data_IF_855776260215
#
_entry.id   IF_855776260215
#
_cell.length_a   1.000
_cell.length_b   1.000
_cell.length_c   1.000
_cell.angle_alpha   90.00
_cell.angle_beta   90.00
_cell.angle_gamma   90.00
#
_symmetry.space_group_name_H-M   'P 1'
#
loop_
_entity.id
_entity.type
_entity.pdbx_description
1 polymer ?
#
# COMPACT_ATOMS: atom_id res chain seq x y z
N UNK A 1 -33.29 -18.32 10.26
CA UNK A 1 -32.24 -17.26 10.57
C UNK A 1 -31.02 -18.10 10.99
N UNK A 2 -30.42 -17.42 9.68
CA UNK A 2 -28.84 -17.72 10.10
C UNK A 2 -28.22 -17.02 11.42
N UNK A 3 -27.77 -17.53 12.09
CA UNK A 3 -27.10 -16.68 13.26
C UNK A 3 -25.85 -15.99 12.83
N UNK A 4 -25.91 -14.72 13.30
CA UNK A 4 -24.53 -14.06 12.49
C UNK A 4 -23.17 -14.48 13.55
N UNK A 5 -23.27 -14.73 14.93
CA UNK A 5 -22.68 -14.87 15.68
C UNK A 5 -23.18 -15.91 17.02
N UNK A 6 -21.57 -16.72 17.52
CA UNK A 6 -22.00 -17.69 17.88
C UNK A 6 -21.14 -17.41 19.85
N UNK A 7 -21.89 -17.94 20.86
CA UNK A 7 -20.86 -17.95 21.95
C UNK A 7 -19.95 -18.79 21.88
N UNK A 8 -18.93 -18.37 22.92
CA UNK A 8 -17.93 -19.52 23.41
C UNK A 8 -18.31 -21.00 23.41
N UNK A 9 -19.28 -21.29 23.99
CA UNK A 9 -19.81 -22.72 24.28
C UNK A 9 -20.28 -23.02 23.12
N UNK A 10 -21.31 -22.67 22.36
CA UNK A 10 -21.67 -22.59 21.01
C UNK A 10 -20.67 -23.57 20.14
N UNK A 11 -19.73 -22.34 20.23
CA UNK A 11 -18.64 -22.73 19.45
C UNK A 11 -18.00 -24.09 19.62
N UNK A 12 -17.74 -24.47 20.78
CA UNK A 12 -17.08 -25.42 21.15
C UNK A 12 -17.76 -27.01 21.11
N UNK A 13 -19.38 -26.25 21.20
CA UNK A 13 -20.44 -27.71 21.22
C UNK A 13 -20.14 -27.60 19.69
N UNK A 14 -20.18 -27.24 19.41
CA UNK A 14 -20.64 -27.12 16.86
C UNK A 14 -19.08 -28.03 17.25
N UNK A 15 -17.45 -27.76 17.21
CA UNK A 15 -16.35 -28.08 16.99
C UNK A 15 -16.17 -29.98 17.48
N UNK A 16 -16.94 -30.22 18.89
CA UNK A 16 -16.50 -31.05 19.40
C UNK A 16 -17.41 -32.22 19.00
N UNK A 17 -18.44 -31.38 18.41
CA UNK A 17 -19.43 -32.73 17.34
C UNK A 17 -19.16 -32.70 16.30
N UNK A 18 -18.20 -32.13 15.66
CA UNK A 18 -17.10 -33.24 14.24
C UNK A 18 -15.97 -33.24 14.69
N UNK A 19 -14.92 -33.28 15.86
CA UNK A 19 -13.54 -33.36 15.78
C UNK A 19 -13.90 -34.84 17.11
N UNK A 20 -12.87 -35.36 16.86
CA UNK A 20 -12.75 -36.70 17.95
C UNK A 20 -11.76 -36.65 19.50
N UNK A 21 -11.13 -35.42 19.76
CA UNK A 21 -11.01 -34.77 20.85
C UNK A 21 -12.03 -33.52 21.43
N UNK A 22 -12.82 -33.62 23.22
CA UNK A 22 -12.94 -33.05 23.27
C UNK A 22 -12.36 -31.57 23.44
N UNK A 23 -12.40 -30.47 22.69
CA UNK A 23 -12.03 -29.12 22.64
C UNK A 23 -12.49 -28.63 23.64
N UNK A 24 -10.96 -28.15 24.18
CA UNK A 24 -11.59 -26.85 25.64
C UNK A 24 -11.83 -25.49 25.31
N UNK A 25 -11.77 -24.78 26.32
CA UNK A 25 -11.80 -23.10 26.04
C UNK A 25 -10.26 -23.12 26.01
N UNK A 26 -9.01 -23.34 26.14
CA UNK A 26 -8.01 -23.58 26.32
C UNK A 26 -7.70 -23.42 24.69
N UNK A 27 -8.05 -24.38 23.78
CA UNK A 27 -7.94 -24.65 22.67
C UNK A 27 -8.59 -23.62 22.20
N UNK A 28 -9.85 -22.95 22.46
CA UNK A 28 -10.80 -21.64 21.69
C UNK A 28 -9.72 -20.88 21.92
N UNK A 29 -9.13 -20.57 23.01
CA UNK A 29 -7.47 -19.33 23.17
C UNK A 29 -6.76 -19.63 22.33
N UNK A 30 -6.20 -20.43 21.92
CA UNK A 30 -5.44 -20.84 21.30
C UNK A 30 -5.63 -20.82 19.36
N UNK A 31 -6.93 -21.16 19.11
CA UNK A 31 -6.86 -21.05 17.84
C UNK A 31 -7.31 -19.41 17.74
N UNK A 32 -7.73 -18.50 19.06
CA UNK A 32 -8.03 -17.12 18.98
C UNK A 32 -6.35 -16.57 18.45
N UNK A 33 -5.48 -17.16 19.64
CA UNK A 33 -3.73 -16.34 19.56
C UNK A 33 -3.28 -16.49 18.13
N UNK A 34 -3.70 -17.74 17.60
CA UNK A 34 -3.49 -18.24 16.01
C UNK A 34 -4.35 -17.30 14.90
N UNK A 35 -4.88 -16.20 15.37
CA UNK A 35 -5.63 -15.76 14.31
C UNK A 35 -6.71 -16.22 13.39
N UNK A 36 -7.16 -17.18 14.34
CA UNK A 36 -8.36 -18.10 13.14
C UNK A 36 -9.71 -17.39 13.79
N UNK A 37 -9.85 -17.26 14.97
CA UNK A 37 -10.74 -16.83 15.53
C UNK A 37 -10.60 -15.22 15.90
N UNK A 38 -11.70 -14.13 15.75
CA UNK A 38 -11.56 -13.36 16.31
C UNK A 38 -12.64 -12.83 17.99
N UNK A 39 -12.18 -12.55 18.79
CA UNK A 39 -13.31 -12.83 20.12
C UNK A 39 -13.77 -11.23 20.23
N UNK A 40 -15.46 -11.09 19.78
CA UNK A 40 -15.91 -9.91 19.49
C UNK A 40 -17.19 -9.73 20.94
N UNK A 41 -17.23 -8.31 21.19
CA UNK A 41 -18.23 -8.07 22.60
C UNK A 41 -19.36 -7.39 21.62
N UNK A 42 -20.45 -7.56 21.35
CA UNK A 42 -21.66 -6.43 21.41
C UNK A 42 -21.79 -4.80 21.74
N UNK A 43 -21.51 -3.77 21.21
CA UNK A 43 -21.43 -2.63 22.03
C UNK A 43 -22.48 -1.74 21.36
N UNK A 44 -22.49 -0.92 22.04
CA UNK A 44 -24.03 0.25 21.65
C UNK A 44 -23.70 1.43 22.35
N UNK A 45 -23.06 2.32 21.65
CA UNK A 45 -22.64 3.50 22.74
C UNK A 45 -22.18 4.67 21.58
N UNK A 46 -21.02 5.33 22.22
CA UNK A 46 -20.04 5.98 21.41
C UNK A 46 -18.30 5.43 21.00
N UNK A 47 -17.85 5.80 19.70
CA UNK A 47 -16.69 5.31 19.35
C UNK A 47 -15.99 6.90 18.91
N UNK A 48 -15.18 6.77 19.72
CA UNK A 48 -14.04 8.26 20.00
C UNK A 48 -13.00 7.94 19.42
N UNK A 49 -12.53 8.85 18.08
CA UNK A 49 -11.48 8.67 18.17
C UNK A 49 -10.44 9.49 18.43
N UNK A 50 -9.20 9.33 19.24
CA UNK A 50 -8.32 10.05 19.87
C UNK A 50 -6.79 10.31 19.19
N UNK A 51 -6.37 10.97 18.85
CA UNK A 51 -5.36 11.51 18.17
C UNK A 51 -4.04 11.91 19.71
N UNK A 52 -3.09 11.25 19.66
CA UNK A 52 -2.01 11.29 20.31
C UNK A 52 -1.04 12.02 19.70
N UNK A 53 -0.24 13.16 19.99
CA UNK A 53 0.73 13.77 19.72
C UNK A 53 1.52 14.01 20.73
N UNK A 54 2.96 13.25 20.42
CA UNK A 54 4.05 13.84 21.51
C UNK A 54 5.02 14.67 20.96
N UNK A 55 5.20 15.69 21.26
CA UNK A 55 6.54 16.93 20.99
C UNK A 55 7.62 16.29 21.11
N UNK A 56 8.61 16.32 20.39
CA UNK A 56 10.06 16.12 20.81
C UNK A 56 10.32 17.30 21.70
N UNK A 57 10.87 16.98 23.34
CA UNK A 57 11.58 17.89 24.42
C UNK A 57 12.48 18.94 23.27
N UNK A 58 12.40 19.99 23.69
CA UNK A 58 12.94 21.06 22.87
C UNK A 58 14.56 21.07 24.04
N UNK A 59 14.83 20.95 24.63
CA UNK A 59 15.75 20.63 26.06
C UNK A 59 16.49 19.46 25.69
N UNK A 60 15.93 18.47 25.66
CA UNK A 60 16.53 16.89 25.39
C UNK A 60 15.86 15.70 24.38
N UNK A 61 16.07 15.80 23.36
CA UNK A 61 15.60 14.98 22.63
C UNK A 61 15.42 13.62 23.41
N UNK A 62 16.33 12.86 24.14
CA UNK A 62 16.11 11.90 24.70
C UNK A 62 14.74 11.79 25.68
N UNK A 63 14.06 13.17 26.54
CA UNK A 63 13.10 13.29 26.93
C UNK A 63 12.07 13.09 25.98
N UNK A 64 10.83 12.93 26.71
CA UNK A 64 9.45 12.59 25.89
C UNK A 64 9.15 14.21 26.58
N UNK A 65 8.86 14.53 25.30
CA UNK A 65 8.16 16.49 25.15
C UNK A 65 6.79 16.34 25.15
N UNK A 66 6.11 17.16 25.22
CA UNK A 66 4.52 17.38 25.84
C UNK A 66 3.75 16.84 25.24
N UNK A 67 2.78 15.81 25.81
CA UNK A 67 1.72 15.36 25.29
C UNK A 67 -0.05 15.41 25.27
N UNK A 68 0.00 15.92 24.03
CA UNK A 68 -1.72 16.60 23.48
C UNK A 68 -2.34 15.47 23.11
N UNK A 69 -3.13 15.68 23.54
CA UNK A 69 -4.31 14.62 23.17
C UNK A 69 -5.50 15.61 22.50
N UNK A 70 -5.46 15.07 21.24
CA UNK A 70 -7.05 15.79 20.54
C UNK A 70 -8.32 14.57 19.86
N UNK A 71 -9.86 14.86 19.89
CA UNK A 71 -10.40 14.20 19.41
C UNK A 71 -10.53 14.42 18.00
N UNK A 72 -10.33 13.44 17.04
CA UNK A 72 -10.08 13.38 15.65
C UNK A 72 -11.71 13.45 14.80
N UNK A 73 -12.94 12.69 15.83
CA UNK A 73 -13.65 12.36 15.09
C UNK A 73 -14.77 11.43 16.48
N UNK A 74 -15.88 11.70 16.21
CA UNK A 74 -16.39 10.48 17.26
C UNK A 74 -18.07 10.28 16.34
N UNK A 75 -18.56 9.18 16.51
CA UNK A 75 -19.94 8.53 16.07
C UNK A 75 -20.48 7.90 17.26
N UNK A 76 -22.20 7.77 17.28
CA UNK A 76 -23.06 6.71 17.82
C UNK A 76 -22.45 5.70 16.65
N UNK A 77 -22.23 4.09 17.42
CA UNK A 77 -22.12 3.15 16.99
C UNK A 77 -23.28 1.98 17.98
N UNK A 78 -23.20 1.27 16.69
CA UNK A 78 -23.67 -0.17 17.06
C UNK A 78 -23.43 -1.38 16.39
N UNK A 79 -22.70 -2.24 17.07
CA UNK A 79 -21.82 -3.62 16.42
C UNK A 79 -20.66 -4.19 17.31
N UNK A 80 -20.23 -4.64 16.99
CA UNK A 80 -18.89 -5.99 17.62
C UNK A 80 -17.37 -4.96 17.66
N UNK A 81 -17.30 -5.32 18.59
CA UNK A 81 -15.28 -4.76 19.03
C UNK A 81 -15.02 -5.56 19.17
N UNK A 82 -13.78 -5.74 18.65
CA UNK A 82 -12.50 -6.21 19.17
C UNK A 82 -10.96 -5.47 20.07
N UNK A 83 -11.04 -6.39 21.39
CA UNK A 83 -10.05 -6.36 21.94
C UNK A 83 -9.34 -7.35 22.38
N UNK A 84 -7.76 -7.33 22.74
CA UNK A 84 -7.16 -8.71 23.13
C UNK A 84 -7.23 -9.07 24.65
N UNK A 85 -8.22 -8.26 25.59
CA UNK A 85 -7.92 -8.43 26.62
C UNK A 85 -8.85 -9.70 26.62
N UNK A 86 -10.03 -9.51 26.29
CA UNK A 86 -11.32 -10.58 25.80
C UNK A 86 -10.31 -11.92 25.91
N UNK A 87 -9.74 -12.09 25.68
CA UNK A 87 -8.80 -13.40 25.45
C UNK A 87 -8.63 -13.90 26.82
N UNK A 88 -8.52 -13.04 27.56
CA UNK A 88 -8.26 -13.48 29.12
C UNK A 88 -9.46 -14.06 30.00
N UNK A 89 -10.71 -13.52 29.22
CA UNK A 89 -12.06 -14.29 29.66
C UNK A 89 -12.37 -15.33 29.25
N UNK A 90 -11.83 -15.88 28.15
CA UNK A 90 -12.61 -17.07 27.75
C UNK A 90 -12.46 -17.68 28.34
N UNK A 91 -11.72 -19.01 29.18
CA UNK A 91 -11.38 -19.35 30.35
C UNK A 91 -12.27 -19.39 31.35
N UNK A 92 -12.95 -18.09 31.70
CA UNK A 92 -14.21 -18.20 32.60
C UNK A 92 -15.40 -17.96 33.00
N UNK A 93 -15.90 -18.15 31.07
CA UNK A 93 -17.53 -19.16 30.71
C UNK A 93 -17.66 -20.08 31.39
N UNK A 94 -16.41 -21.03 32.14
CA UNK A 94 -16.74 -22.25 33.14
C UNK A 94 -17.23 -22.06 34.54
N UNK A 95 -17.00 -21.12 34.78
CA UNK A 95 -17.39 -20.25 36.30
C UNK A 95 -18.75 -20.06 36.68
N UNK A 96 -19.45 -21.00 37.43
CA UNK A 96 -20.70 -20.49 38.13
C UNK A 96 -21.58 -18.93 38.24
N UNK A 97 -19.88 -18.23 38.36
CA UNK A 97 -19.94 -16.30 38.47
C UNK A 97 -18.88 -15.99 37.31
N UNK A 98 -19.11 -15.59 35.95
CA UNK A 98 -18.40 -15.56 34.85
C UNK A 98 -17.62 -14.28 35.46
N UNK A 99 -16.41 -14.52 35.06
CA UNK A 99 -15.48 -13.49 35.53
C UNK A 99 -16.08 -12.19 35.03
N UNK A 100 -16.52 -10.61 35.14
CA UNK A 100 -16.69 -9.51 34.74
C UNK A 100 -15.48 -8.66 34.80
N UNK A 101 -15.58 -7.62 33.93
CA UNK A 101 -13.96 -6.68 34.20
C UNK A 101 -14.68 -5.17 32.65
N UNK A 102 -13.76 -4.21 32.89
CA UNK A 102 -14.89 -2.98 32.04
C UNK A 102 -13.71 -3.30 30.97
N UNK A 103 -13.76 -2.61 29.44
CA UNK A 103 -13.09 -2.30 29.21
C UNK A 103 -13.40 -0.71 28.44
N UNK A 104 -12.69 -0.11 27.54
CA UNK A 104 -12.82 0.94 27.57
C UNK A 104 -12.03 1.36 26.03
N UNK A 105 -10.86 0.43 25.72
CA UNK A 105 -10.11 0.80 24.73
C UNK A 105 -10.38 -0.29 23.69
N UNK A 106 -10.59 -0.49 22.40
CA UNK A 106 -10.56 -1.68 21.54
C UNK A 106 -9.18 -1.11 20.59
N UNK A 107 -9.42 -2.69 19.19
CA UNK A 107 -7.87 -2.77 18.85
C UNK A 107 -9.17 -2.92 17.19
N UNK A 108 -10.17 -3.21 17.27
CA UNK A 108 -10.82 -3.35 15.59
C UNK A 108 -12.42 -3.24 15.51
N UNK A 109 -13.03 -2.77 15.17
CA UNK A 109 -14.37 -2.97 14.78
C UNK A 109 -14.75 -4.01 13.50
N UNK A 110 -15.43 -4.92 14.23
CA UNK A 110 -15.66 -6.37 14.01
C UNK A 110 -16.39 -6.37 12.13
N UNK A 111 -18.35 -5.57 13.25
CA UNK A 111 -18.87 -5.02 12.02
C UNK A 111 -19.84 -3.60 12.57
N UNK A 112 -19.81 -3.07 11.55
CA UNK A 112 -20.97 -1.75 12.18
C UNK A 112 -22.12 -2.28 11.50
N UNK A 113 -23.33 -2.22 12.64
CA UNK A 113 -24.74 -2.31 12.27
C UNK A 113 -25.33 -1.27 11.94
N UNK A 114 -25.27 -0.16 12.98
CA UNK A 114 -25.13 1.22 12.80
C UNK A 114 -24.47 2.50 13.41
N UNK A 115 -24.21 3.21 12.26
CA UNK A 115 -23.51 4.14 12.71
C UNK A 115 -23.87 5.74 12.04
N UNK A 116 -23.94 7.07 12.68
CA UNK A 116 -24.46 8.15 12.59
C UNK A 116 -23.71 8.97 11.27
N UNK A 117 -22.51 8.37 11.47
CA UNK A 117 -20.84 9.03 10.60
C UNK A 117 -20.16 7.98 9.82
N UNK A 118 -19.57 8.00 8.99
CA UNK A 118 -18.63 7.67 8.43
C UNK A 118 -17.42 7.00 9.08
N UNK A 119 -17.44 5.92 9.30
CA UNK A 119 -15.95 5.72 10.10
C UNK A 119 -14.71 5.79 9.41
N UNK A 120 -13.96 6.29 9.84
CA UNK A 120 -12.78 6.57 9.19
C UNK A 120 -11.19 5.85 9.50
N UNK A 121 -10.54 5.43 8.57
CA UNK A 121 -9.27 4.48 8.62
C UNK A 121 -8.15 5.51 9.65
N UNK A 122 -7.81 5.13 10.16
CA UNK A 122 -7.01 5.08 11.78
C UNK A 122 -5.68 5.62 11.09
N UNK A 123 -4.94 6.89 11.31
CA UNK A 123 -3.88 6.83 11.26
C UNK A 123 -3.03 6.19 12.66
N UNK A 124 -1.54 6.26 12.49
CA UNK A 124 -0.57 6.08 12.82
C UNK A 124 -0.23 6.48 14.65
N UNK A 125 -0.88 7.64 14.67
CA UNK A 125 -1.08 8.13 16.05
C UNK A 125 -2.50 8.29 16.86
N UNK A 126 -3.42 7.73 16.50
CA UNK A 126 -4.72 7.34 16.44
C UNK A 126 -4.79 6.06 17.04
N UNK A 127 -6.16 6.19 17.79
CA UNK A 127 -6.62 4.64 18.39
C UNK A 127 -8.48 4.91 18.94
N UNK A 128 -8.77 4.16 19.40
CA UNK A 128 -10.72 4.30 19.73
C UNK A 128 -10.72 3.76 20.97
N UNK A 129 -11.37 4.60 21.16
CA UNK A 129 -12.25 4.17 22.83
C UNK A 129 -13.77 4.30 22.48
N UNK A 130 -14.41 3.55 23.51
CA UNK A 130 -15.86 3.46 23.57
C UNK A 130 -16.06 3.71 24.63
N UNK A 131 -17.33 4.40 24.52
CA UNK A 131 -18.44 5.33 25.78
C UNK A 131 -19.74 4.69 25.44
N UNK A 132 -20.00 4.24 26.57
CA UNK A 132 -21.31 4.11 26.74
C UNK A 132 -22.23 5.34 26.54
N UNK A 133 -23.42 5.75 26.03
CA UNK A 133 -24.61 6.40 25.58
C UNK A 133 -24.54 7.30 26.78
N UNK A 134 -24.50 8.66 26.66
CA UNK A 134 -24.89 9.58 27.57
C UNK A 134 -25.73 10.62 27.11
N UNK A 135 -27.20 10.93 27.86
CA UNK A 135 -28.05 12.12 27.57
C UNK A 135 -27.80 13.47 27.07
N UNK A 136 -26.24 13.72 27.08
CA UNK A 136 -25.56 14.88 26.47
C UNK A 136 -24.68 14.90 25.55
N UNK A 137 -25.23 13.32 24.98
CA UNK A 137 -23.93 13.30 24.01
C UNK A 137 -23.24 14.37 22.55
N UNK A 138 -24.55 15.40 22.36
CA UNK A 138 -24.81 16.34 21.49
C UNK A 138 -23.74 17.78 21.90
N UNK A 139 -23.36 17.59 23.11
CA UNK A 139 -22.28 18.72 23.24
C UNK A 139 -20.68 18.58 23.14
N UNK A 140 -20.05 18.67 21.98
CA UNK A 140 -19.30 18.54 20.99
C UNK A 140 -18.06 18.28 21.73
N UNK A 141 -16.81 16.88 21.67
CA UNK A 141 -15.37 17.39 21.18
C UNK A 141 -14.27 17.62 22.80
N UNK A 142 -14.43 18.26 23.50
CA UNK A 142 -13.81 18.66 24.68
C UNK A 142 -14.11 17.92 26.41
N UNK A 143 -15.44 17.15 26.19
CA UNK A 143 -16.06 16.37 27.20
C UNK A 143 -16.07 15.11 27.15
N UNK A 144 -15.33 14.52 25.84
CA UNK A 144 -14.91 13.42 25.66
C UNK A 144 -13.38 13.14 26.13
N UNK A 145 -12.51 13.97 26.32
CA UNK A 145 -11.21 13.77 26.78
C UNK A 145 -11.13 13.89 28.66
N UNK A 146 -11.51 14.94 28.96
CA UNK A 146 -12.01 14.72 29.94
C UNK A 146 -12.97 13.90 30.85
N UNK A 147 -14.04 13.40 30.61
CA UNK A 147 -14.56 12.29 30.99
C UNK A 147 -13.94 11.05 30.77
N UNK A 148 -13.18 10.98 29.81
CA UNK A 148 -11.23 9.91 29.68
C UNK A 148 -11.19 9.29 31.12
N UNK A 149 -10.99 10.19 31.88
CA UNK A 149 -10.47 10.10 33.50
C UNK A 149 -11.41 9.81 34.70
N UNK A 150 -12.60 9.99 34.13
CA UNK A 150 -13.95 9.63 35.07
C UNK A 150 -14.42 8.53 35.03
N UNK A 151 -14.18 7.81 33.62
CA UNK A 151 -15.00 7.00 32.53
C UNK A 151 -13.85 5.61 33.43
N UNK A 152 -15.01 4.65 33.94
CA UNK A 152 -14.38 3.66 34.56
C UNK A 152 -14.39 2.25 33.01
N UNK A 153 -14.64 2.54 32.09
CA UNK A 153 -15.39 1.81 31.08
C UNK A 153 -16.65 1.52 30.91
N UNK A 154 -16.57 0.15 30.07
CA UNK A 154 -17.78 -0.77 29.70
C UNK A 154 -18.20 -1.76 30.53
N UNK A 155 -19.13 -2.63 31.03
CA UNK A 155 -18.75 -3.92 31.77
C UNK A 155 -19.08 -4.41 31.20
N UNK A 156 -18.33 -5.81 31.08
CA UNK A 156 -18.84 -7.01 30.04
C UNK A 156 -18.52 -8.67 30.82
N UNK A 157 -18.92 -9.22 30.56
CA UNK A 157 -18.96 -10.65 31.21
C UNK A 157 -17.89 -11.66 30.35
N UNK A 158 -17.68 -12.67 30.56
CA UNK A 158 -16.86 -13.83 29.67
C UNK A 158 -18.06 -14.24 28.77
N UNK A 159 -19.16 -14.24 29.04
CA UNK A 159 -20.34 -15.06 28.18
C UNK A 159 -20.64 -14.02 27.25
N UNK A 160 -20.07 -12.57 27.21
CA UNK A 160 -21.14 -11.70 25.75
C UNK A 160 -19.98 -11.48 25.12
N UNK A 161 -18.55 -12.47 25.14
CA UNK A 161 -17.92 -12.88 23.58
C UNK A 161 -18.38 -13.63 23.25
N UNK A 162 -18.44 -13.43 22.33
CA UNK A 162 -18.72 -14.14 20.74
C UNK A 162 -18.02 -14.08 19.46
N UNK A 163 -18.02 -15.45 18.34
CA UNK A 163 -17.56 -15.18 17.15
C UNK A 163 -18.72 -15.55 16.29
N UNK A 164 -17.86 -14.77 15.15
CA UNK A 164 -18.34 -14.60 13.71
C UNK A 164 -18.70 -15.71 13.23
N UNK A 165 -19.67 -15.74 12.64
CA UNK A 165 -20.36 -17.31 12.05
C UNK A 165 -19.66 -17.77 10.69
N UNK A 166 -18.87 -16.68 9.83
CA UNK A 166 -18.14 -17.11 9.04
C UNK A 166 -16.90 -17.77 9.51
N UNK A 167 -15.93 -17.12 10.52
CA UNK A 167 -14.70 -17.29 11.25
C UNK A 167 -14.80 -19.06 11.48
N UNK A 168 -16.39 -19.48 12.29
CA UNK A 168 -17.10 -20.50 12.85
C UNK A 168 -16.95 -21.37 12.39
N UNK A 169 -17.54 -21.18 11.26
CA UNK A 169 -18.11 -21.89 9.76
C UNK A 169 -16.19 -22.73 9.18
N UNK A 170 -15.72 -21.41 8.88
CA UNK A 170 -14.06 -21.77 8.33
C UNK A 170 -13.40 -23.06 9.31
N UNK A 171 -14.17 -23.05 10.13
CA UNK A 171 -13.44 -24.36 11.28
C UNK A 171 -13.70 -25.07 10.61
N UNK A 172 -15.47 -25.16 11.08
CA UNK A 172 -16.43 -26.86 10.73
C UNK A 172 -16.09 -27.09 9.64
N UNK A 173 -15.93 -26.46 8.34
CA UNK A 173 -15.73 -26.88 7.17
C UNK A 173 -14.51 -26.79 6.83
N UNK A 174 -13.76 -27.07 6.62
CA UNK A 174 -12.20 -26.74 6.72
C UNK A 174 -11.90 -27.42 4.60
N UNK A 175 -12.68 -28.11 4.41
CA UNK A 175 -12.94 -27.88 3.06
C UNK A 175 -13.77 -27.01 2.02
N UNK A 176 -14.23 -26.24 3.00
CA UNK A 176 -14.75 -24.97 2.26
C UNK A 176 -13.61 -23.95 2.40
N UNK A 177 -12.20 -24.36 3.04
CA UNK A 177 -10.72 -23.60 2.99
C UNK A 177 -9.86 -24.43 2.43
N UNK A 178 -9.55 -24.88 1.35
CA UNK A 178 -8.71 -24.95 0.74
C UNK A 178 -8.26 -23.29 0.64
N UNK A 179 -7.36 -23.19 1.85
CA UNK A 179 -6.42 -22.01 1.75
C UNK A 179 -5.80 -22.76 0.24
N UNK A 180 -5.76 -22.63 -1.12
CA UNK A 180 -4.62 -23.17 -1.77
C UNK A 180 -3.55 -23.55 -1.70
N UNK A 181 -2.84 -24.00 -0.78
CA UNK A 181 -2.01 -24.17 -0.25
C UNK A 181 -0.72 -25.20 -1.40
N UNK A 182 -0.61 -24.54 -2.80
CA UNK A 182 -0.01 -25.29 -3.71
C UNK A 182 2.00 -25.73 -3.05
N UNK A 183 1.94 -26.68 -2.50
CA UNK A 183 2.92 -27.48 -2.11
C UNK A 183 3.79 -27.59 -3.32
N UNK A 184 4.95 -27.58 -3.67
CA UNK A 184 5.39 -27.76 -5.43
C UNK A 184 6.70 -27.65 -4.90
N UNK A 185 7.70 -28.62 -5.63
CA UNK A 185 8.65 -29.25 -5.63
C UNK A 185 9.65 -29.30 -6.87
N UNK A 186 10.12 -28.32 -7.02
CA UNK A 186 10.82 -28.68 -8.39
C UNK A 186 12.30 -29.48 -7.96
N UNK A 187 12.34 -29.97 -7.58
CA UNK A 187 14.06 -30.91 -7.24
C UNK A 187 14.13 -31.64 -8.37
N UNK A 188 13.41 -32.47 -9.40
CA UNK A 188 13.64 -32.98 -10.53
C UNK A 188 13.83 -31.70 -12.10
N UNK A 189 13.35 -30.74 -11.76
CA UNK A 189 13.57 -29.63 -12.33
C UNK A 189 14.50 -28.87 -12.48
N UNK A 190 15.42 -29.18 -13.64
CA UNK A 190 16.95 -28.48 -13.81
C UNK A 190 16.64 -27.02 -13.73
N UNK A 191 15.62 -26.40 -14.79
CA UNK A 191 15.58 -25.63 -15.52
C UNK A 191 14.99 -24.53 -13.79
N UNK A 192 14.36 -24.59 -13.22
CA UNK A 192 13.07 -23.66 -12.23
C UNK A 192 14.77 -24.49 -10.73
N UNK A 193 15.21 -25.20 -10.40
CA UNK A 193 16.61 -25.10 -9.59
C UNK A 193 17.20 -24.58 -9.48
N UNK A 194 17.55 -23.64 -10.62
CA UNK A 194 19.00 -22.70 -10.99
C UNK A 194 18.03 -21.81 -10.51
N UNK A 195 16.86 -20.92 -11.06
CA UNK A 195 16.28 -20.19 -10.69
C UNK A 195 15.53 -19.97 -9.19
N UNK A 196 15.67 -21.20 -8.60
CA UNK A 196 15.25 -20.64 -7.18
C UNK A 196 16.75 -20.56 -6.08
N UNK A 197 17.95 -20.09 -6.87
CA UNK A 197 19.14 -19.77 -6.50
C UNK A 197 19.30 -18.45 -6.73
N UNK A 198 18.72 -17.63 -7.82
CA UNK A 198 18.43 -16.12 -8.03
C UNK A 198 18.17 -15.13 -7.04
N UNK A 199 19.35 -14.22 -7.23
CA UNK A 199 18.46 -12.87 -6.02
C UNK A 199 17.73 -11.92 -6.61
N UNK A 200 17.66 -12.42 -7.91
CA UNK A 200 16.07 -10.99 -8.56
C UNK A 200 15.50 -11.88 -9.45
N UNK A 201 14.11 -11.36 -9.70
CA UNK A 201 13.44 -11.77 -10.64
C UNK A 201 12.77 -11.26 -11.40
N UNK A 202 12.77 -11.49 -12.72
CA UNK A 202 11.74 -10.65 -13.80
C UNK A 202 10.62 -11.36 -13.47
N UNK A 203 9.17 -11.18 -14.19
CA UNK A 203 8.08 -10.78 -13.89
C UNK A 203 7.51 -12.14 -14.08
N UNK A 204 8.15 -12.70 -15.61
CA UNK A 204 7.82 -13.83 -15.99
C UNK A 204 8.41 -14.98 -15.54
N UNK A 205 9.63 -14.95 -15.40
CA UNK A 205 10.28 -15.99 -14.44
C UNK A 205 10.11 -15.95 -12.77
N UNK A 206 9.23 -14.83 -12.19
CA UNK A 206 8.16 -15.34 -11.19
C UNK A 206 7.04 -15.94 -11.70
N UNK A 207 6.50 -15.76 -12.51
CA UNK A 207 5.01 -16.80 -12.93
C UNK A 207 5.93 -18.07 -13.09
N UNK A 208 6.80 -18.37 -13.59
CA UNK A 208 7.25 -19.56 -13.98
C UNK A 208 7.19 -20.85 -12.53
N UNK A 209 7.75 -19.82 -11.35
CA UNK A 209 7.73 -20.71 -9.99
C UNK A 209 6.57 -20.71 -9.68
N UNK A 210 5.27 -20.44 -9.93
CA UNK A 210 4.21 -20.76 -9.85
C UNK A 210 3.21 -21.74 -10.81
N UNK A 211 3.74 -21.66 -11.91
CA UNK A 211 3.00 -23.50 -12.82
C UNK A 211 4.21 -24.16 -12.91
N UNK A 212 5.42 -23.92 -12.65
CA UNK A 212 6.47 -25.02 -13.47
C UNK A 212 7.01 -24.95 -14.69
N UNK A 213 6.84 -23.42 -15.65
CA UNK A 213 7.28 -23.63 -16.73
C UNK A 213 9.13 -23.12 -17.01
N UNK A 214 8.94 -23.55 -18.33
CA UNK A 214 10.02 -22.93 -18.87
C UNK A 214 10.36 -21.45 -18.81
N UNK A 215 11.21 -21.14 -18.34
CA UNK A 215 11.35 -19.16 -18.33
C UNK A 215 12.07 -18.74 -20.09
N UNK A 216 12.48 -19.75 -20.26
CA UNK A 216 13.40 -19.45 -21.64
C UNK A 216 12.45 -19.29 -22.69
N UNK A 217 11.37 -20.97 -22.70
CA UNK A 217 10.45 -20.96 -23.96
C UNK A 217 9.75 -20.35 -23.78
N UNK A 218 9.00 -19.23 -22.79
CA UNK A 218 7.93 -18.25 -22.96
C UNK A 218 8.93 -16.79 -22.59
N UNK A 219 10.36 -16.57 -22.29
CA UNK A 219 10.41 -15.06 -23.00
C UNK A 219 10.49 -15.17 -24.51
N UNK A 220 10.37 -16.28 -25.52
CA UNK A 220 10.61 -16.11 -26.56
C UNK A 220 9.50 -16.04 -27.68
N UNK A 221 8.96 -16.37 -26.69
CA UNK A 221 6.86 -16.68 -27.51
C UNK A 221 6.20 -15.33 -26.52
N UNK A 222 6.77 -14.90 -25.76
CA UNK A 222 5.80 -13.21 -25.56
C UNK A 222 6.15 -12.48 -26.22
N UNK A 223 7.70 -12.08 -26.66
CA UNK A 223 8.30 -11.58 -27.76
C UNK A 223 7.96 -11.40 -29.29
N UNK A 224 7.06 -12.58 -29.83
CA UNK A 224 6.85 -13.22 -30.95
C UNK A 224 5.27 -13.07 -31.25
N UNK A 225 4.73 -13.44 -30.26
CA UNK A 225 3.11 -13.54 -30.49
C UNK A 225 2.24 -13.56 -29.07
N UNK A 226 2.04 -12.39 -28.38
CA UNK A 226 1.41 -12.74 -27.08
C UNK A 226 0.16 -13.56 -27.64
N UNK A 227 -0.96 -13.54 -28.86
CA UNK A 227 -2.01 -14.14 -28.12
C UNK A 227 -1.58 -15.85 -28.51
N UNK A 228 -0.43 -15.93 -28.79
CA UNK A 228 -0.60 -17.67 -28.87
C UNK A 228 0.30 -17.49 -27.43
N UNK A 229 0.57 -17.10 -26.91
CA UNK A 229 1.04 -17.54 -25.95
C UNK A 229 0.12 -17.53 -24.64
N UNK A 230 -1.21 -16.58 -24.78
CA UNK A 230 -2.23 -16.97 -23.76
C UNK A 230 -2.74 -17.69 -23.99
N UNK A 231 -3.39 -18.60 -25.34
CA UNK A 231 -3.61 -19.73 -25.97
C UNK A 231 -2.79 -20.78 -25.41
N UNK A 232 -1.68 -20.82 -25.35
CA UNK A 232 -0.69 -22.52 -25.41
C UNK A 232 -0.10 -22.63 -23.52
N UNK A 233 -0.46 -21.30 -23.07
CA UNK A 233 -0.07 -21.30 -21.45
C UNK A 233 -0.77 -20.49 -20.64
N UNK A 234 -2.21 -21.04 -20.64
CA UNK A 234 -3.14 -19.87 -20.08
C UNK A 234 -2.68 -20.20 -18.16
N UNK A 235 -2.26 -20.82 -17.49
CA UNK A 235 -2.34 -21.13 -16.54
C UNK A 235 -1.14 -19.96 -15.93
N UNK A 236 -0.07 -19.92 -17.20
CA UNK A 236 1.35 -18.66 -16.74
C UNK A 236 0.95 -17.51 -17.28
N UNK A 237 -0.07 -17.68 -17.81
CA UNK A 237 -0.23 -16.45 -17.81
C UNK A 237 -1.34 -15.21 -17.06
N UNK A 238 -2.21 -16.20 -16.82
CA UNK A 238 -2.60 -15.98 -15.44
C UNK A 238 -2.09 -15.28 -14.20
N UNK A 239 -1.15 -16.51 -13.95
CA UNK A 239 -0.06 -16.39 -12.78
C UNK A 239 0.89 -14.88 -13.28
N UNK A 240 0.69 -14.80 -14.49
CA UNK A 240 1.97 -13.47 -14.80
C UNK A 240 0.92 -12.25 -15.02
N UNK A 241 -0.19 -12.16 -15.12
CA UNK A 241 -1.15 -10.66 -15.01
C UNK A 241 -1.32 -10.81 -13.35
N UNK A 242 -1.41 -12.03 -12.82
CA UNK A 242 -1.54 -11.80 -10.96
C UNK A 242 -0.23 -10.55 -10.40
N UNK A 243 0.81 -11.45 -10.64
CA UNK A 243 2.19 -10.84 -10.63
C UNK A 243 2.53 -9.09 -11.06
N UNK A 244 2.05 -9.06 -11.73
CA UNK A 244 1.96 -7.67 -12.75
C UNK A 244 0.56 -6.72 -12.24
N UNK A 245 -0.58 -6.90 -11.52
CA UNK A 245 -1.00 -6.32 -10.98
C UNK A 245 -0.74 -5.77 -9.87
N UNK A 246 -0.15 -6.86 -9.32
CA UNK A 246 0.64 -6.68 -7.91
C UNK A 246 1.43 -5.89 -7.67
N UNK A 247 2.69 -5.59 -8.69
CA UNK A 247 3.57 -4.62 -9.20
C UNK A 247 2.91 -3.46 -8.90
N UNK A 248 2.11 -3.45 -10.12
CA UNK A 248 1.01 -2.14 -10.07
C UNK A 248 0.59 -1.27 -9.15
N UNK A 249 0.15 -2.08 -8.34
CA UNK A 249 -0.38 -1.19 -7.12
C UNK A 249 -0.19 -1.48 -5.56
N UNK A 250 1.04 -1.55 -6.28
CA UNK A 250 2.08 -1.75 -4.77
C UNK A 250 2.10 -2.67 -3.97
N UNK A 251 1.96 -3.20 -4.39
CA UNK A 251 1.53 -4.86 -3.44
C UNK A 251 3.17 -5.40 -3.64
N UNK A 252 3.41 -5.98 -4.34
CA UNK A 252 4.77 -6.58 -4.37
C UNK A 252 5.84 -5.43 -5.11
N UNK A 253 7.10 -4.90 -3.95
CA UNK A 253 7.84 -4.35 -4.31
C UNK A 253 8.59 -4.65 -5.81
N UNK A 254 8.70 -4.07 -6.56
CA UNK A 254 9.74 -3.73 -7.97
C UNK A 254 10.64 -2.98 -8.33
N UNK A 255 11.54 -2.56 -8.11
CA UNK A 255 12.13 -1.97 -8.93
C UNK A 255 11.66 -0.85 -10.67
N UNK A 256 12.74 0.14 -10.53
CA UNK A 256 12.30 0.50 -11.82
C UNK A 256 11.84 -0.39 -13.06
N UNK A 257 12.77 -1.22 -13.35
CA UNK A 257 12.54 -1.92 -14.85
C UNK A 257 12.16 -3.64 -14.06
N UNK A 258 11.17 -3.68 -13.58
CA UNK A 258 9.83 -4.40 -12.74
C UNK A 258 10.79 -5.51 -12.55
N UNK A 259 11.88 -5.46 -12.01
CA UNK A 259 12.56 -6.37 -11.31
C UNK A 259 12.76 -6.46 -9.37
N UNK A 260 12.02 -8.01 -9.36
CA UNK A 260 11.80 -8.35 -7.97
C UNK A 260 12.67 -8.93 -7.62
N UNK A 261 12.95 -8.15 -6.16
CA UNK A 261 14.02 -8.98 -5.41
C UNK A 261 13.40 -10.35 -4.72
N UNK A 262 14.53 -11.29 -4.09
CA UNK A 262 14.08 -12.52 -3.47
C UNK A 262 12.92 -12.63 -2.30
N UNK A 263 13.58 -11.41 -1.79
CA UNK A 263 12.71 -11.74 -0.28
C UNK A 263 11.34 -11.45 -0.64
N UNK A 264 11.01 -10.17 -1.22
CA UNK A 264 9.27 -9.63 -0.81
C UNK A 264 8.60 -10.82 -1.96
N UNK A 265 9.37 -11.81 -2.73
CA UNK A 265 8.52 -12.90 -3.97
C UNK A 265 8.54 -13.84 -2.66
N UNK A 266 9.33 -14.09 -1.91
CA UNK A 266 8.94 -15.39 -1.17
C UNK A 266 8.01 -15.06 0.07
N UNK A 267 7.67 -13.98 0.47
CA UNK A 267 6.43 -13.65 0.99
C UNK A 267 5.48 -13.61 0.26
N UNK A 268 5.56 -12.54 -0.52
CA UNK A 268 4.14 -12.34 -1.31
C UNK A 268 3.72 -14.27 -2.30
N UNK A 269 4.60 -14.95 -1.97
CA UNK A 269 4.36 -16.56 -2.81
C UNK A 269 4.13 -17.23 -1.67
N UNK A 270 4.10 -17.05 -0.49
CA UNK A 270 3.90 -17.20 0.56
C UNK A 270 2.45 -17.02 1.17
N UNK A 271 2.15 -15.96 1.07
CA UNK A 271 0.99 -14.84 1.16
C UNK A 271 -0.32 -15.69 0.18
N UNK A 272 -0.02 -15.43 -0.96
CA UNK A 272 -0.79 -16.31 -2.11
C UNK A 272 -0.75 -17.84 -1.84
N UNK A 273 -0.54 -18.58 -0.80
CA UNK A 273 -0.54 -20.26 -0.70
C UNK A 273 0.52 -20.81 -1.64
N UNK A 274 1.39 -20.37 -2.41
CA UNK A 274 2.49 -21.01 -2.87
C UNK A 274 3.66 -21.54 -2.25
N UNK A 275 3.56 -22.69 -1.86
CA UNK A 275 4.76 -22.65 -1.04
C UNK A 275 6.04 -23.71 -1.72
N UNK A 276 6.85 -23.47 -2.07
CA UNK A 276 8.28 -24.05 -3.33
C UNK A 276 9.80 -24.44 -1.74
N UNK A 277 9.39 -25.82 -2.48
CA UNK A 277 10.65 -26.59 -1.64
C UNK A 277 12.08 -26.06 -2.43
N UNK A 278 12.72 -25.74 -1.44
CA UNK A 278 14.50 -25.21 -1.68
C UNK A 278 14.28 -23.37 -1.54
N UNK A 279 12.94 -23.04 -1.83
CA UNK A 279 12.90 -21.48 -2.00
C UNK A 279 12.62 -20.43 -0.50
N UNK A 280 10.64 -20.82 -0.41
CA UNK A 280 9.99 -19.57 0.38
C UNK A 280 9.38 -20.79 1.65
N UNK A 281 9.40 -22.16 1.27
CA UNK A 281 8.94 -23.31 2.31
C UNK A 281 9.86 -22.64 3.98
N UNK A 282 10.75 -22.45 4.16
CA UNK A 282 11.29 -22.27 5.14
C UNK A 282 11.15 -20.69 5.80
N UNK A 283 10.18 -20.07 5.25
CA UNK A 283 9.59 -18.39 5.62
C UNK A 283 8.19 -19.45 6.00
N UNK A 284 7.16 -20.37 5.34
CA UNK A 284 6.02 -20.66 5.67
C UNK A 284 6.39 -21.44 7.15
N UNK A 285 7.29 -22.33 7.27
CA UNK A 285 7.27 -23.32 8.38
C UNK A 285 7.82 -22.37 9.64
N UNK A 286 8.27 -20.93 9.64
CA UNK A 286 8.81 -19.96 10.13
C UNK A 286 10.04 -20.70 11.19
N UNK A 287 10.74 -21.19 10.49
CA UNK A 287 12.05 -21.59 11.21
C UNK A 287 13.50 -20.61 10.41
N UNK A 288 13.03 -19.55 9.51
CA UNK A 288 14.19 -18.23 9.46
C UNK A 288 14.28 -17.39 10.45
N UNK A 289 15.65 -17.62 10.76
CA UNK A 289 16.39 -16.79 11.48
C UNK A 289 17.27 -16.11 10.89
N UNK A 290 17.26 -14.64 10.70
CA UNK A 290 18.31 -13.82 9.93
C UNK A 290 19.04 -14.05 11.10
N UNK A 291 20.22 -14.44 10.82
CA UNK A 291 21.40 -13.91 10.96
C UNK A 291 21.85 -12.91 10.77
N UNK A 292 22.05 -11.25 11.53
CA UNK A 292 22.46 -10.11 11.91
C UNK A 292 21.61 -8.64 11.22
N UNK A 293 21.22 -7.31 12.33
CA UNK A 293 20.85 -6.38 11.78
C UNK A 293 19.90 -5.90 11.79
N UNK A 294 18.72 -6.30 12.06
CA UNK A 294 17.79 -5.21 13.04
C UNK A 294 16.50 -6.17 13.76
N UNK A 295 16.50 -5.34 14.75
CA UNK A 295 15.21 -5.46 15.89
C UNK A 295 13.98 -5.89 15.36
N UNK A 296 13.35 -6.06 13.70
CA UNK A 296 12.21 -5.97 13.66
C UNK A 296 11.90 -7.52 13.56
N UNK A 297 10.79 -7.68 14.93
CA UNK A 297 10.35 -9.06 14.54
C UNK A 297 9.43 -9.17 13.05
N UNK A 298 10.13 -9.90 12.22
CA UNK A 298 9.14 -10.20 10.71
C UNK A 298 8.26 -11.02 11.07
N UNK A 299 6.84 -10.49 11.09
CA UNK A 299 5.67 -11.50 11.11
C UNK A 299 5.85 -12.42 10.23
N UNK A 300 5.32 -13.79 10.77
CA UNK A 300 5.48 -14.90 9.71
C UNK A 300 4.41 -14.15 8.52
N UNK A 301 4.78 -14.38 7.31
CA UNK A 301 3.83 -14.10 6.46
C UNK A 301 2.27 -15.59 6.39
N UNK A 302 1.63 -15.47 6.38
CA UNK A 302 0.25 -16.18 6.84
C UNK A 302 -0.25 -16.09 5.50
N UNK A 303 -0.78 -17.46 4.97
CA UNK A 303 -1.87 -17.28 3.70
C UNK A 303 -2.97 -17.04 3.91
N UNK A 304 -3.16 -15.92 2.91
CA UNK A 304 -4.16 -14.88 2.95
C UNK A 304 -5.07 -15.80 2.44
N UNK A 305 -6.61 -15.71 3.28
CA UNK A 305 -7.75 -15.91 3.04
C UNK A 305 -8.45 -15.39 1.85
N UNK A 306 -8.51 -15.94 0.53
CA UNK A 306 -8.41 -15.21 -0.55
C UNK A 306 -10.48 -15.12 -0.75
N UNK A 307 -10.77 -16.26 -0.21
CA UNK A 307 -12.57 -16.40 -0.21
C UNK A 307 -13.02 -15.24 -0.57
N UNK A 308 -12.96 -14.00 0.39
CA UNK A 308 -13.81 -12.80 0.93
C UNK A 308 -13.51 -11.76 0.04
N UNK A 309 -12.50 -11.69 0.12
CA UNK A 309 -11.99 -10.04 -1.54
C UNK A 309 -10.72 -9.93 -1.67
N UNK A 310 -10.40 -11.02 -2.65
CA UNK A 310 -8.73 -10.81 -3.46
C UNK A 310 -8.89 -9.22 -3.64
N UNK A 311 -7.42 -8.44 -3.30
CA UNK A 311 -7.21 -7.50 -3.84
C UNK A 311 -6.44 -7.24 -5.42
N UNK A 312 -6.11 -8.17 -5.73
CA UNK A 312 -5.67 -8.88 -7.04
C UNK A 312 -7.02 -8.97 -7.70
N UNK A 313 -8.04 -9.23 -7.57
CA UNK A 313 -9.25 -9.82 -8.56
C UNK A 313 -9.25 -8.40 -9.48
N UNK A 314 -9.82 -8.89 -10.31
CA UNK A 314 -9.81 -8.16 -11.47
C UNK A 314 -11.25 -6.91 -11.08
N UNK A 315 -11.62 -6.95 -10.50
CA UNK A 315 -12.90 -6.56 -9.85
C UNK A 315 -11.97 -4.62 -9.04
N UNK A 316 -10.99 -5.55 -8.07
CA UNK A 316 -10.27 -4.67 -7.48
C UNK A 316 -9.47 -3.73 -8.16
N UNK A 317 -8.95 -4.68 -9.13
CA UNK A 317 -7.76 -3.56 -10.24
C UNK A 317 -8.38 -2.76 -11.13
N UNK A 318 -9.32 -3.17 -11.74
CA UNK A 318 -10.52 -2.31 -12.08
C UNK A 318 -10.74 -1.31 -11.23
N UNK A 319 -11.36 -1.10 -10.10
CA UNK A 319 -11.51 -0.09 -9.18
C UNK A 319 -10.15 0.82 -8.63
N UNK A 320 -9.08 -0.05 -8.64
CA UNK A 320 -7.62 0.71 -8.60
C UNK A 320 -7.53 1.87 -9.74
N UNK A 321 -7.72 0.83 -11.36
CA UNK A 321 -7.45 1.68 -12.11
C UNK A 321 -8.37 2.99 -12.23
N UNK A 322 -9.74 2.78 -12.14
CA UNK A 322 -10.70 4.35 -11.86
C UNK A 322 -10.22 4.92 -10.94
N UNK A 323 -9.69 4.43 -10.06
CA UNK A 323 -9.36 5.97 -8.81
C UNK A 323 -8.05 6.18 -9.42
N UNK A 324 -7.23 5.76 -9.92
CA UNK A 324 -5.68 6.58 -10.38
C UNK A 324 -6.24 7.39 -11.82
N UNK A 325 -7.10 6.86 -12.85
CA UNK A 325 -7.54 7.78 -13.83
C UNK A 325 -8.71 8.87 -12.73
N UNK A 326 -9.72 8.68 -11.96
CA UNK A 326 -9.93 9.97 -11.98
C UNK A 326 -9.02 11.01 -10.84
N UNK A 327 -8.46 10.12 -10.31
CA UNK A 327 -6.54 10.99 -9.12
C UNK A 327 -6.24 12.42 -10.54
N UNK A 328 -6.17 11.08 -11.76
CA UNK A 328 -5.56 12.20 -12.85
C UNK A 328 -6.72 13.08 -13.60
N UNK A 329 -7.66 12.69 -13.45
CA UNK A 329 -8.58 13.69 -14.42
C UNK A 329 -8.91 14.97 -13.29
N UNK A 330 -8.84 14.88 -11.78
CA UNK A 330 -8.49 15.85 -10.71
C UNK A 330 -7.56 16.76 -10.73
N UNK A 331 -6.17 15.90 -11.24
CA UNK A 331 -5.56 17.03 -11.22
C UNK A 331 -5.66 17.46 -12.52
N UNK A 332 -6.06 17.47 -13.67
CA UNK A 332 -5.92 17.77 -14.56
C UNK A 332 -6.77 19.14 -14.90
N UNK A 333 -8.20 18.39 -14.35
CA UNK A 333 -9.32 19.52 -13.65
C UNK A 333 -8.68 20.82 -12.78
N UNK A 334 -8.03 20.37 -11.90
CA UNK A 334 -7.42 21.25 -10.89
C UNK A 334 -6.38 22.40 -12.08
N UNK A 335 -5.59 21.41 -12.28
CA UNK A 335 -4.64 22.13 -13.96
C UNK A 335 -5.49 23.26 -14.33
N UNK A 336 -6.72 22.76 -15.22
CA UNK A 336 -7.60 23.50 -15.95
C UNK A 336 -7.80 24.53 -15.63
N UNK A 337 -8.58 24.28 -13.97
CA UNK A 337 -9.71 25.74 -13.30
C UNK A 337 -8.54 26.86 -13.20
N UNK A 338 -7.16 26.01 -12.81
CA UNK A 338 -6.34 27.25 -12.47
C UNK A 338 -5.91 27.98 -13.90
N UNK A 339 -6.12 27.13 -14.96
CA UNK A 339 -5.65 27.83 -15.89
C UNK A 339 -7.18 29.07 -16.85
N UNK A 340 -8.52 28.40 -16.35
CA UNK A 340 -9.38 29.35 -16.23
C UNK A 340 -9.77 30.22 -15.77
N UNK A 341 -9.11 30.45 -14.42
CA UNK A 341 -8.99 31.59 -13.30
C UNK A 341 -8.02 32.59 -13.92
N UNK A 342 -6.92 32.45 -14.95
CA UNK A 342 -5.61 33.70 -15.17
C UNK A 342 -6.31 34.05 -16.34
N UNK A 343 -7.61 34.23 -16.95
CA UNK A 343 -8.43 34.19 -18.59
C UNK A 343 -9.12 35.64 -18.17
N UNK A 344 -9.18 36.12 -17.29
CA UNK A 344 -10.06 37.45 -16.89
C UNK A 344 -9.16 38.82 -16.63
N UNK A 345 -8.05 38.64 -16.38
CA UNK A 345 -7.25 40.08 -16.25
C UNK A 345 -5.83 39.78 -16.63
N UNK A 346 -5.98 41.05 -17.42
CA UNK A 346 -4.86 41.97 -17.94
C UNK A 346 -3.65 41.87 -17.64
N UNK A 347 -2.42 41.52 -18.08
CA UNK A 347 -1.11 41.26 -17.78
C UNK A 347 -0.98 42.38 -16.32
N UNK A 348 -0.50 41.83 -15.14
CA UNK A 348 0.11 42.05 -14.10
C UNK A 348 1.09 40.89 -13.03
N UNK A 349 1.94 41.25 -13.19
CA UNK A 349 3.31 39.83 -12.86
C UNK A 349 2.95 39.44 -11.49
N UNK A 350 2.05 38.11 -11.02
CA UNK A 350 2.40 37.61 -9.78
C UNK A 350 2.80 36.38 -9.68
N UNK A 351 4.15 36.35 -8.39
CA UNK A 351 4.89 35.85 -8.15
C UNK A 351 4.11 34.62 -7.63
N UNK A 352 4.12 33.36 -7.99
CA UNK A 352 3.61 32.06 -7.58
C UNK A 352 4.52 31.81 -6.51
N UNK A 353 3.74 31.57 -4.60
CA UNK A 353 4.65 31.06 -4.03
C UNK A 353 3.63 30.04 -3.39
N UNK A 354 3.43 29.31 -3.40
CA UNK A 354 3.46 27.83 -2.19
C UNK A 354 3.22 26.77 -2.98
N UNK A 355 4.14 25.48 -2.28
CA UNK A 355 4.21 25.14 -1.44
C UNK A 355 5.72 24.75 -1.62
N UNK A 356 6.96 24.55 -0.04
CA UNK A 356 7.72 23.63 0.06
C UNK A 356 8.65 22.83 -0.46
N UNK A 357 9.13 23.27 -1.57
CA UNK A 357 10.29 23.02 -2.40
C UNK A 357 11.49 23.93 -2.47
N UNK A 358 12.40 23.30 -1.86
CA UNK A 358 14.30 24.32 -1.73
C UNK A 358 13.69 24.46 -3.31
N UNK A 359 13.93 26.12 -3.48
CA UNK A 359 13.80 26.50 -4.13
C UNK A 359 15.35 28.16 -4.38
N UNK A 360 16.01 27.94 -5.28
CA UNK A 360 16.97 28.47 -5.58
C UNK A 360 16.78 29.61 -6.96
N UNK A 361 17.81 30.42 -6.57
CA UNK A 361 17.73 31.14 -7.85
C UNK A 361 18.12 30.79 -9.15
N UNK A 362 18.97 29.96 -8.92
CA UNK A 362 19.56 29.01 -10.17
C UNK A 362 17.89 28.27 -10.52
N UNK A 363 17.25 27.68 -9.97
CA UNK A 363 16.13 26.45 -10.07
C UNK A 363 15.11 27.40 -10.65
N UNK A 364 14.93 28.55 -10.13
CA UNK A 364 14.15 29.40 -11.00
C UNK A 364 14.56 29.87 -11.99
N UNK A 365 15.68 30.50 -12.47
CA UNK A 365 16.05 30.82 -13.70
C UNK A 365 16.26 29.53 -14.74
N UNK A 366 16.08 27.89 -14.21
CA UNK A 366 15.68 26.86 -15.12
C UNK A 366 14.63 26.87 -15.56
N UNK A 367 13.77 26.86 -14.37
CA UNK A 367 12.44 26.89 -14.78
C UNK A 367 11.79 27.53 -16.02
N UNK A 368 12.28 28.96 -15.86
CA UNK A 368 12.07 30.15 -16.32
C UNK A 368 12.57 30.03 -18.27
N UNK A 369 13.67 29.14 -17.80
CA UNK A 369 14.68 29.21 -19.27
C UNK A 369 13.44 27.77 -20.15
N UNK A 370 13.17 26.72 -19.42
CA UNK A 370 12.47 25.67 -20.04
C UNK A 370 11.10 26.23 -20.52
N UNK A 371 10.32 27.50 -20.18
CA UNK A 371 9.38 27.76 -20.20
C UNK A 371 9.16 28.93 -21.40
N UNK A 372 10.10 29.76 -21.35
CA UNK A 372 10.26 30.02 -22.59
C UNK A 372 10.80 29.89 -23.96
N UNK A 373 11.67 29.10 -23.78
CA UNK A 373 12.50 28.40 -25.19
C UNK A 373 12.32 26.99 -25.38
N UNK A 374 11.50 26.24 -24.91
CA UNK A 374 11.72 24.71 -24.70
C UNK A 374 10.19 24.08 -24.49
N UNK A 375 9.37 24.36 -23.80
CA UNK A 375 8.10 23.73 -23.93
C UNK A 375 7.20 23.90 -24.61
N UNK A 376 7.64 24.50 -25.53
CA UNK A 376 6.55 24.36 -26.86
C UNK A 376 7.80 23.81 -27.92
N UNK A 377 9.16 24.00 -28.61
CA UNK A 377 9.92 23.89 -29.20
C UNK A 377 9.50 22.99 -29.98
N UNK A 378 9.14 22.67 -31.62
CA UNK A 378 8.91 21.41 -31.71
C UNK A 378 10.68 21.23 -33.03
N UNK A 379 11.72 20.24 -32.77
CA UNK A 379 12.49 19.87 -33.12
C UNK A 379 12.38 19.78 -34.67
N UNK A 380 11.90 19.16 -35.28
CA UNK A 380 11.62 19.37 -36.20
C UNK A 380 11.23 20.51 -37.74
N UNK A 381 10.68 21.59 -37.04
CA UNK A 381 10.06 23.25 -37.39
C UNK A 381 10.95 23.97 -36.84
N UNK A 382 11.22 23.92 -35.55
CA UNK A 382 11.52 25.58 -34.59
C UNK A 382 13.46 25.39 -35.16
N UNK A 383 13.86 26.31 -34.79
CA UNK A 383 15.07 26.75 -35.31
C UNK A 383 15.61 27.00 -33.31
N UNK A 384 16.75 26.15 -32.91
CA UNK A 384 17.07 26.56 -31.85
C UNK A 384 17.84 27.77 -31.35
N UNK A 385 17.16 28.74 -30.07
CA UNK A 385 17.68 29.95 -29.91
C UNK A 385 19.30 29.68 -29.27
N UNK A 386 19.80 30.42 -30.29
CA UNK A 386 21.48 30.88 -29.99
C UNK A 386 21.79 31.06 -28.29
N UNK A 387 22.45 30.64 -27.99
CA UNK A 387 23.53 30.31 -26.53
C UNK A 387 23.51 31.54 -26.18
N UNK A 388 24.13 32.74 -26.56
CA UNK A 388 23.48 34.22 -26.43
C UNK A 388 22.58 34.71 -26.19
N UNK A 389 21.30 34.65 -26.72
CA UNK A 389 19.97 35.25 -26.55
C UNK A 389 19.07 34.48 -25.57
N UNK A 390 20.02 33.22 -25.08
CA UNK A 390 19.46 32.36 -23.89
C UNK A 390 20.09 32.89 -22.59
N UNK A 391 21.04 33.46 -22.74
CA UNK A 391 22.01 34.19 -21.68
C UNK A 391 21.61 35.30 -21.74
N UNK A 392 21.22 36.29 -22.20
CA UNK A 392 20.66 37.60 -22.37
C UNK A 392 19.45 37.83 -21.38
N UNK A 393 18.60 36.91 -21.97
CA UNK A 393 17.41 36.65 -21.46
C UNK A 393 17.42 36.34 -19.84
N UNK A 394 18.40 35.42 -19.27
CA UNK A 394 18.74 35.43 -18.06
C UNK A 394 19.32 36.36 -17.55
N UNK A 395 20.08 37.16 -18.20
CA UNK A 395 20.90 38.59 -17.54
C UNK A 395 19.77 39.36 -17.09
N UNK A 396 18.47 39.66 -18.15
CA UNK A 396 17.66 40.45 -18.46
C UNK A 396 16.35 40.60 -16.84
N UNK A 397 16.44 38.96 -16.48
CA UNK A 397 15.31 38.70 -15.84
C UNK A 397 15.46 37.75 -14.43
N UNK A 398 17.18 37.82 -13.93
CA UNK A 398 17.25 37.07 -13.00
C UNK A 398 18.44 38.09 -12.72
N UNK A 399 18.39 39.15 -11.92
CA UNK A 399 19.47 40.20 -11.82
C UNK A 399 20.87 39.42 -10.79
N UNK A 400 20.76 38.60 -9.74
CA UNK A 400 21.48 37.20 -9.75
C UNK A 400 22.77 37.23 -10.10
N UNK A 401 22.15 36.62 -11.57
CA UNK A 401 23.23 36.35 -12.59
C UNK A 401 24.04 37.49 -13.86
N UNK A 402 23.55 38.46 -13.44
CA UNK A 402 23.68 39.54 -14.74
C UNK A 402 24.98 39.70 -14.59
N UNK A 403 26.07 39.50 -14.14
CA UNK A 403 27.40 39.44 -14.16
C UNK A 403 28.59 37.77 -14.12
N UNK A 404 27.42 36.92 -13.76
CA UNK A 404 27.34 35.53 -14.04
C UNK A 404 27.22 34.78 -15.40
N UNK A 405 28.31 34.78 -16.35
CA UNK A 405 28.23 33.99 -17.24
C UNK A 405 28.88 32.52 -17.48
N UNK A 406 29.09 32.21 -16.52
CA UNK A 406 29.24 31.14 -16.28
C UNK A 406 28.51 30.14 -15.63
N UNK A 407 27.55 30.39 -15.00
CA UNK A 407 25.96 30.32 -14.18
C UNK A 407 25.07 30.53 -15.37
N UNK A 408 24.75 31.36 -16.42
CA UNK A 408 23.91 31.67 -17.23
C UNK A 408 24.40 30.73 -18.53
N UNK A 409 25.91 30.07 -18.48
CA UNK A 409 25.55 29.14 -19.57
C UNK A 409 25.51 27.53 -18.92
N UNK A 410 26.13 27.58 -17.95
CA UNK A 410 25.56 26.37 -17.27
C UNK A 410 23.86 25.72 -17.46
N UNK A 411 22.99 27.25 -17.07
CA UNK A 411 21.54 26.51 -16.93
C UNK A 411 21.43 26.49 -18.55
N UNK A 412 21.82 27.43 -19.74
CA UNK A 412 21.43 26.87 -20.97
C UNK A 412 21.98 25.85 -21.35
N UNK A 413 23.01 25.18 -20.89
CA UNK A 413 23.38 23.84 -20.91
C UNK A 413 22.40 22.72 -20.62
N UNK A 414 22.32 22.98 -19.55
CA UNK A 414 20.95 21.85 -18.60
C UNK A 414 19.84 21.92 -19.27
N UNK A 415 19.12 23.37 -20.24
CA UNK A 415 18.28 23.10 -20.21
C UNK A 415 17.58 23.00 -21.61
N UNK A 416 18.65 23.10 -22.41
CA UNK A 416 18.68 22.71 -24.07
C UNK A 416 18.31 21.06 -24.23
N UNK A 417 17.14 21.86 -24.88
CA UNK A 417 16.76 20.17 -26.09
C UNK A 417 17.55 19.31 -26.52
N UNK A 418 17.35 17.92 -26.33
CA UNK A 418 18.54 17.18 -26.41
C UNK A 418 18.89 17.10 -28.04
N UNK A 419 18.25 17.50 -28.84
CA UNK A 419 18.63 17.87 -30.12
C UNK A 419 19.23 18.86 -30.48
N UNK A 420 19.11 20.14 -29.65
CA UNK A 420 19.82 21.33 -29.80
C UNK A 420 20.81 21.08 -29.35
N UNK A 421 21.61 20.06 -28.58
CA UNK A 421 22.46 19.93 -28.42
C UNK A 421 23.77 19.64 -28.64
N UNK A 422 23.44 18.92 -30.11
CA UNK A 422 24.06 18.37 -31.07
C UNK A 422 25.06 18.93 -31.78
N UNK A 423 24.69 20.45 -32.14
CA UNK A 423 25.75 21.51 -32.62
C UNK A 423 26.29 20.99 -33.80
N UNK A 424 25.68 21.52 -34.61
CA UNK A 424 26.33 22.05 -36.32
C UNK A 424 27.26 21.35 -37.33
N UNK A 425 27.00 19.98 -36.99
CA UNK A 425 28.04 19.15 -37.26
C UNK A 425 27.13 17.93 -38.54
N UNK A 426 26.39 18.90 -38.89
CA UNK A 426 25.29 18.06 -40.45
C UNK A 426 25.86 19.09 -41.45
N UNK A 427 27.14 18.65 -41.95
CA UNK A 427 27.44 18.81 -43.36
C UNK A 427 26.66 17.51 -44.05
N UNK A 428 25.65 18.16 -44.64
CA UNK A 428 24.96 16.92 -45.31
C UNK A 428 25.98 17.59 -46.97
N UNK A 429 27.20 15.96 -46.69
CA UNK A 429 27.35 15.51 -48.20
C UNK A 429 26.53 15.61 -49.20
N UNK A 430 25.71 16.70 -49.59
CA UNK A 430 25.15 16.94 -51.04
C UNK A 430 26.12 17.54 -52.03
N UNK A 431 26.30 16.77 -52.98
CA UNK A 431 26.68 17.64 -54.39
C UNK A 431 27.74 18.02 -54.91
N UNK A 432 29.16 17.65 -55.26
CA UNK A 432 29.88 18.09 -56.31
C UNK A 432 30.14 17.36 -57.26
N UNK A 433 29.50 17.25 -57.91
CA UNK A 433 29.76 17.19 -59.55
C UNK A 433 31.42 16.35 -59.79
N UNK A 434 30.94 15.40 -60.81
CA UNK A 434 31.39 14.88 -62.18
C UNK A 434 32.53 15.68 -62.37
N UNK A 435 33.85 15.21 -62.97
CA UNK A 435 34.61 15.70 -64.14
C UNK A 435 35.82 15.15 -63.77
N UNK A 436 36.86 14.07 -64.04
CA UNK A 436 36.83 13.40 -65.80
C UNK A 436 37.55 12.69 -66.13
N UNK A 437 37.41 11.75 -66.90
CA UNK A 437 38.06 11.48 -67.55
C UNK A 437 39.31 11.56 -68.22
N UNK A 438 40.59 10.88 -68.56
CA UNK A 438 41.50 11.29 -69.11
C UNK A 438 42.22 10.41 -69.21
N UNK A 439 43.64 9.39 -69.85
CA UNK A 439 43.24 9.03 -71.14
C UNK A 439 44.84 7.98 -70.26
#
# INVERSE_FOLDING_TARGET
>A
MLKSYYSAEEVLQLLNKKSSPNLSYKDLKDLCLRGKLTPAIYFEGNIVCIHEERSPNEIDARELGPHERSVSWTSIFKGYLHSRDFLDFLESSTVSNPKTDVFFRFEKIIECLESENEIKLLNQNEYLKAFSRMTDDDIRNIRWLIEAHHFEGNPFSSTDIVFHHQEVQRLLDPEQNETNLKFIDYSDNKFLSKVLKQLFYDPITAACLMTGDDPAQLEVLKAANQKLYEVKYPENFEALTLILRAIEMGILKANSDLIISEIPLKEFLVERGYIINGFNKIHYDGTYFPYHYDKKRFKQPIPLNLSECDPLSEINYLRFKVSKQKDEIEKLNFFKNSLSNNNSECFESKTYTDVGEYSTPALEAIKGVIIKYWVNYDPKFDVPPKQTTVMDWIKDNYPEFKENDYVKKAIDRLCRHPTAKLGGNSKVESDSKKKTSKQ
#
